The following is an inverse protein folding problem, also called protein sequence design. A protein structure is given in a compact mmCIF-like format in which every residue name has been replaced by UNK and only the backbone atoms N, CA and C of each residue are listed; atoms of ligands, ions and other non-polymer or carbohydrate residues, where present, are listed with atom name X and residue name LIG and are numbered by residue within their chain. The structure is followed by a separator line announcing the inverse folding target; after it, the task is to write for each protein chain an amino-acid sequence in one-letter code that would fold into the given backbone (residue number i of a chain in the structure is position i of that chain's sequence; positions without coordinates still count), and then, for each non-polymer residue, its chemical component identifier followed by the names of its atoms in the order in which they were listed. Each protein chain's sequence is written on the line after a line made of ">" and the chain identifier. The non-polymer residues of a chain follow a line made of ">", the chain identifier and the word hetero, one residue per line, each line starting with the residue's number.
data_IF_166709863748
#
_entry.id   IF_166709863748
#
_cell.length_a   1.000
_cell.length_b   1.000
_cell.length_c   1.000
_cell.angle_alpha   90.00
_cell.angle_beta   90.00
_cell.angle_gamma   90.00
#
_symmetry.space_group_name_H-M   'P 1'
#
loop_
_entity.id
_entity.type
_entity.pdbx_description
1 polymer ?
#
# COMPACT_ATOMS: atom_id res chain seq x y z
N UNK A 1 45.93 9.21 16.48
CA UNK A 1 45.52 9.62 15.24
C UNK A 1 44.51 8.93 15.20
N UNK A 2 42.81 8.86 15.98
CA UNK A 2 42.25 7.67 15.94
C UNK A 2 40.89 8.56 15.13
N UNK A 3 40.66 7.21 14.36
CA UNK A 3 39.69 7.18 13.33
C UNK A 3 38.19 7.05 13.79
N UNK A 4 37.28 8.33 14.23
CA UNK A 4 36.32 7.53 14.61
C UNK A 4 35.60 7.10 13.69
N UNK A 5 35.21 5.97 13.39
CA UNK A 5 34.56 5.22 12.55
C UNK A 5 32.66 5.90 12.58
N UNK A 6 32.12 6.62 11.72
CA UNK A 6 31.12 7.20 12.47
C UNK A 6 29.80 6.25 11.91
N UNK A 7 29.73 4.89 12.31
CA UNK A 7 28.74 3.98 12.25
C UNK A 7 27.40 4.66 13.03
N UNK A 8 26.49 6.19 12.34
CA UNK A 8 25.30 6.40 13.11
C UNK A 8 24.64 4.68 13.09
N UNK A 9 24.74 4.61 14.43
CA UNK A 9 23.38 3.66 14.83
C UNK A 9 21.99 4.12 14.95
N UNK A 10 21.41 3.53 13.44
CA UNK A 10 20.28 4.10 13.73
C UNK A 10 19.67 3.54 15.02
N UNK A 11 18.58 4.32 15.19
CA UNK A 11 17.38 4.09 16.64
C UNK A 11 16.80 2.60 15.98
N UNK A 12 16.87 1.37 17.04
CA UNK A 12 15.52 0.74 16.77
C UNK A 12 14.46 0.92 16.07
N UNK A 13 13.84 2.16 16.78
CA UNK A 13 12.76 2.55 16.59
C UNK A 13 12.32 3.03 15.29
N UNK A 14 13.46 3.69 14.44
CA UNK A 14 13.16 4.44 13.07
C UNK A 14 13.50 2.90 12.07
N UNK A 15 13.82 2.24 12.34
CA UNK A 15 13.80 0.92 11.47
C UNK A 15 12.60 0.68 11.63
N UNK A 16 12.11 -0.26 12.54
CA UNK A 16 11.05 -0.96 12.56
C UNK A 16 9.65 0.01 12.06
N UNK A 17 9.64 1.54 12.47
CA UNK A 17 9.08 2.57 11.53
C UNK A 17 8.94 2.21 9.88
N UNK A 18 9.84 2.64 9.43
CA UNK A 18 10.25 2.41 7.80
C UNK A 18 9.92 1.20 7.59
N UNK A 19 9.96 -0.66 8.31
CA UNK A 19 9.58 -1.95 7.82
C UNK A 19 8.29 -1.96 7.94
N UNK A 20 7.69 -1.02 8.89
CA UNK A 20 6.08 -1.27 8.91
C UNK A 20 5.43 -0.29 7.53
N UNK A 21 6.29 1.02 7.56
CA UNK A 21 5.36 1.78 6.49
C UNK A 21 5.30 1.22 4.98
N UNK A 22 6.79 0.23 4.49
CA UNK A 22 6.74 -0.07 3.20
C UNK A 22 5.55 -1.42 3.64
N UNK A 23 5.79 -2.24 4.18
CA UNK A 23 4.91 -3.37 4.38
C UNK A 23 3.42 -2.72 4.06
N UNK A 24 2.87 -1.97 4.82
CA UNK A 24 1.85 -1.50 4.96
C UNK A 24 1.60 -0.68 3.20
N UNK A 25 2.56 -0.11 2.94
CA UNK A 25 2.18 0.44 1.57
C UNK A 25 2.01 -0.69 0.16
N UNK A 26 3.20 -1.50 0.32
CA UNK A 26 2.56 -2.81 -0.81
C UNK A 26 1.33 -3.33 -0.50
N UNK A 27 1.01 -3.63 0.67
CA UNK A 27 -0.24 -4.67 1.11
C UNK A 27 -1.57 -3.63 0.59
N UNK A 28 -1.46 -2.29 1.25
CA UNK A 28 -2.70 -1.15 0.85
C UNK A 28 -2.93 -1.05 -0.96
N UNK A 29 -1.75 -0.71 -1.70
CA UNK A 29 -1.74 -0.78 -3.12
C UNK A 29 -1.83 -2.02 -3.48
N UNK A 30 -1.79 -3.79 -2.97
CA UNK A 30 -2.64 -5.04 -3.71
C UNK A 30 -4.15 -4.72 -2.91
N UNK A 31 -4.14 -4.22 -2.20
CA UNK A 31 -6.07 -3.91 -1.81
C UNK A 31 -6.80 -3.08 -2.79
N UNK A 32 -6.32 -2.09 -3.30
CA UNK A 32 -6.44 -0.72 -3.73
C UNK A 32 -6.75 -1.42 -5.41
N UNK A 33 -5.59 -2.42 -5.83
CA UNK A 33 -6.08 -2.77 -6.68
C UNK A 33 -6.76 -4.09 -6.81
N UNK A 34 -6.96 -4.77 -6.35
CA UNK A 34 -8.47 -5.75 -6.01
C UNK A 34 -9.58 -5.34 -6.01
N UNK A 35 -9.80 -4.08 -5.10
CA UNK A 35 -11.08 -3.27 -5.53
C UNK A 35 -11.07 -2.42 -6.33
N UNK A 36 -10.55 -2.14 -7.08
CA UNK A 36 -10.44 -2.08 -8.70
C UNK A 36 -11.22 -2.85 -9.64
N UNK A 37 -10.50 -4.01 -9.40
CA UNK A 37 -11.03 -5.12 -10.21
C UNK A 37 -12.13 -5.34 -10.38
N UNK A 38 -12.46 -5.40 -8.82
CA UNK A 38 -13.85 -6.22 -8.27
C UNK A 38 -15.29 -5.21 -8.80
N UNK A 39 -14.82 -3.57 -8.86
CA UNK A 39 -15.38 -3.08 -9.25
C UNK A 39 -15.94 -2.67 -10.51
N UNK A 40 -14.70 -3.40 -11.96
CA UNK A 40 -14.69 -3.22 -13.08
C UNK A 40 -15.44 -4.48 -13.54
N UNK A 41 -15.78 -5.87 -12.81
CA UNK A 41 -16.94 -6.71 -12.64
C UNK A 41 -18.20 -6.35 -12.81
N UNK A 42 -18.71 -5.45 -12.29
CA UNK A 42 -19.89 -4.96 -11.67
C UNK A 42 -20.38 -3.93 -13.09
N UNK A 43 -20.16 -3.47 -13.89
CA UNK A 43 -20.94 -2.76 -14.93
C UNK A 43 -19.77 -1.29 -14.99
N UNK A 44 -20.87 -0.08 -15.34
CA UNK A 44 -20.59 0.86 -15.13
C UNK A 44 -20.48 1.65 -13.63
N UNK A 45 -19.37 1.82 -13.09
CA UNK A 45 -19.55 2.22 -11.78
C UNK A 45 -19.41 3.87 -11.58
N UNK A 46 -20.25 5.31 -11.31
CA UNK A 46 -19.83 6.44 -10.85
C UNK A 46 -18.19 6.52 -10.40
N UNK A 47 -17.62 7.30 -11.18
CA UNK A 47 -16.45 7.94 -10.44
C UNK A 47 -16.65 8.24 -9.11
N UNK A 48 -17.04 9.17 -8.78
CA UNK A 48 -16.98 9.76 -7.46
C UNK A 48 -17.07 8.26 -6.25
N UNK A 49 -18.23 7.41 -6.66
CA UNK A 49 -18.57 6.08 -5.85
C UNK A 49 -17.56 5.37 -5.95
N UNK A 50 -16.24 5.14 -7.06
CA UNK A 50 -15.30 4.32 -6.82
C UNK A 50 -14.23 5.29 -6.22
N UNK A 51 -14.34 6.13 -6.25
CA UNK A 51 -12.94 7.07 -5.15
C UNK A 51 -12.94 7.20 -3.72
N UNK A 52 -14.79 6.77 -3.20
CA UNK A 52 -15.23 6.98 -2.10
C UNK A 52 -15.14 5.22 -1.76
N UNK A 53 -15.56 4.09 -2.34
CA UNK A 53 -15.10 3.06 -2.09
C UNK A 53 -13.42 2.59 -2.11
N UNK A 54 -12.76 3.31 -2.81
CA UNK A 54 -11.26 3.19 -2.88
C UNK A 54 -11.01 3.47 -1.35
N UNK A 55 -11.63 4.86 -0.54
CA UNK A 55 -10.97 5.86 0.17
C UNK A 55 -11.45 4.61 1.91
N UNK A 56 -12.58 4.56 1.33
CA UNK A 56 -13.36 3.56 2.73
C UNK A 56 -13.00 2.20 2.73
N UNK A 57 -12.22 2.01 1.60
CA UNK A 57 -11.85 0.43 2.07
C UNK A 57 -10.85 0.37 2.93
N UNK A 58 -9.67 1.63 2.42
CA UNK A 58 -8.74 1.93 2.77
C UNK A 58 -8.35 1.66 4.60
N UNK A 59 -9.39 3.03 4.77
CA UNK A 59 -10.00 3.54 6.16
C UNK A 59 -10.70 1.93 6.71
N UNK A 60 -11.07 0.97 6.26
CA UNK A 60 -11.70 -0.14 6.89
C UNK A 60 -10.47 -1.09 7.11
N UNK A 61 -9.57 -1.44 5.65
CA UNK A 61 -8.47 -1.85 6.30
C UNK A 61 -7.02 -1.73 7.49
N UNK A 62 -7.28 -0.19 7.14
CA UNK A 62 -6.52 0.37 8.78
C UNK A 62 -7.07 0.12 9.58
N UNK A 63 -8.41 -0.12 9.96
CA UNK A 63 -9.02 -0.01 11.05
C UNK A 63 -8.92 -1.78 11.62
N UNK A 64 -8.83 -2.64 10.60
CA UNK A 64 -9.06 -3.88 11.08
C UNK A 64 -7.43 -4.18 11.21
N UNK A 65 -6.47 -3.69 10.80
CA UNK A 65 -5.28 -4.11 11.31
C UNK A 65 -4.65 -3.64 12.28
N UNK A 66 -5.45 -2.26 12.58
CA UNK A 66 -4.95 -1.81 14.13
C UNK A 66 -5.70 -2.51 15.71
N UNK A 67 -6.31 -3.01 14.59
CA UNK A 67 -7.42 -3.93 15.71
C UNK A 67 -6.67 -4.95 15.92
N UNK A 68 -6.57 -6.05 14.68
CA UNK A 68 -5.87 -7.05 14.95
C UNK A 68 -3.92 -6.94 15.81
N UNK A 69 -3.70 -5.94 15.41
CA UNK A 69 -2.08 -5.86 16.30
C UNK A 69 -2.72 -5.56 17.86
N UNK A 70 -3.19 -4.36 18.17
CA UNK A 70 -4.14 -4.31 19.34
C UNK A 70 -4.02 -5.61 19.80
N UNK A 71 -5.29 -6.36 19.29
CA UNK A 71 -5.36 -7.83 20.14
C UNK A 71 -4.82 -8.68 20.37
N UNK A 72 -3.69 -8.76 19.25
CA UNK A 72 -2.26 -9.72 19.34
C UNK A 72 -1.48 -9.27 20.29
N UNK A 73 -1.24 -7.91 21.13
CA UNK A 73 -0.76 -6.84 21.81
C UNK A 73 -1.47 -7.75 23.26
N UNK A 74 -2.60 -7.60 23.25
CA UNK A 74 -3.42 -7.89 24.26
C UNK A 74 -3.68 -9.55 24.95
N UNK A 75 -2.88 -10.44 23.92
CA UNK A 75 -3.16 -11.94 23.98
C UNK A 75 -1.41 -12.06 24.36
N UNK A 76 -0.71 -11.46 24.33
CA UNK A 76 0.81 -11.39 24.19
C UNK A 76 0.62 -10.97 26.08
N UNK A 77 -0.42 -10.24 26.45
CA UNK A 77 -0.23 -9.98 27.94
C UNK A 77 0.18 -8.00 28.03
N UNK A 78 0.57 -7.46 27.23
CA UNK A 78 0.85 -6.57 27.28
C UNK A 78 -0.12 -5.34 27.48
N UNK A 79 0.66 -4.05 28.17
CA UNK A 79 -0.29 -2.86 28.63
C UNK A 79 -0.63 -2.10 27.83
N UNK A 80 -2.03 -1.98 27.42
CA UNK A 80 -2.47 -1.45 26.24
C UNK A 80 -2.46 -0.10 26.79
N UNK A 81 -1.86 0.80 26.40
CA UNK A 81 -1.23 2.29 27.37
C UNK A 81 -2.32 3.24 25.40
N UNK A 82 -2.85 4.27 26.17
CA UNK A 82 -2.57 5.37 24.68
C UNK A 82 -1.82 5.36 24.22
N UNK A 83 -0.63 5.70 24.70
CA UNK A 83 0.99 5.68 23.67
C UNK A 83 0.66 4.33 22.71
N UNK A 84 0.40 3.07 23.21
CA UNK A 84 0.72 2.17 22.20
C UNK A 84 -0.37 1.75 21.04
N UNK A 85 -1.65 2.25 21.61
CA UNK A 85 -2.68 2.42 20.55
C UNK A 85 -2.56 3.43 19.74
N UNK A 86 -1.71 5.12 19.76
CA UNK A 86 -1.60 5.56 18.77
C UNK A 86 -0.62 5.25 17.83
N UNK A 87 0.74 4.79 18.50
CA UNK A 87 1.59 4.05 17.73
C UNK A 87 1.20 3.14 16.85
N UNK A 88 0.60 2.35 17.43
CA UNK A 88 -0.19 1.03 16.30
C UNK A 88 -1.16 1.51 15.00
N UNK A 89 -2.20 2.93 15.24
CA UNK A 89 -2.28 3.41 14.73
C UNK A 89 -1.55 4.46 13.53
N UNK A 90 -0.60 4.87 13.93
CA UNK A 90 0.47 5.37 13.13
C UNK A 90 1.50 4.35 12.35
N UNK A 91 2.04 3.60 12.83
CA UNK A 91 2.74 2.60 11.97
C UNK A 91 1.51 1.83 10.98
N UNK A 92 0.39 1.39 11.13
CA UNK A 92 -0.75 0.98 9.84
C UNK A 92 -1.26 1.55 9.35
N UNK A 93 -0.73 3.20 9.25
CA UNK A 93 -1.42 4.25 8.55
C UNK A 93 -1.06 4.35 6.81
N UNK A 94 0.20 3.61 6.93
CA UNK A 94 0.51 3.76 5.33
C UNK A 94 -0.58 2.67 4.40
N UNK A 95 -1.52 1.60 5.06
CA UNK A 95 -2.31 1.06 4.44
C UNK A 95 -3.79 1.82 3.94
N UNK A 96 -3.62 2.91 4.26
CA UNK A 96 -4.79 3.92 3.62
C UNK A 96 -4.08 4.81 2.58
N UNK A 97 -2.64 5.40 2.91
CA UNK A 97 -1.99 6.37 2.11
C UNK A 97 -1.53 5.64 0.89
N UNK A 98 -1.99 4.14 1.02
CA UNK A 98 -1.59 3.46 -0.31
C UNK A 98 -3.22 3.25 -1.10
N UNK A 99 -4.06 3.77 -0.57
CA UNK A 99 -5.48 3.71 -1.50
C UNK A 99 -5.11 5.50 -2.22
N UNK A 100 -4.81 6.17 -1.66
CA UNK A 100 -5.29 7.78 -2.25
C UNK A 100 -4.49 7.96 -3.32
N UNK A 101 -3.42 7.08 -4.07
CA UNK A 101 -2.84 7.34 -5.28
C UNK A 101 -3.94 6.87 -6.52
N UNK A 102 -4.29 5.92 -6.21
CA UNK A 102 -5.51 5.77 -7.67
C UNK A 102 -6.28 6.01 -7.40
N UNK A 103 -7.19 6.61 -5.57
CA UNK A 103 -8.63 7.02 -6.04
C UNK A 103 -8.18 8.43 -6.15
N UNK A 104 -7.02 9.51 -6.39
CA UNK A 104 -6.72 10.44 -7.12
C UNK A 104 -6.60 10.39 -8.93
N UNK A 105 -6.31 9.40 -8.86
CA UNK A 105 -6.33 9.04 -10.73
C UNK A 105 -7.68 8.81 -11.19
N UNK A 106 -8.56 8.25 -9.94
CA UNK A 106 -9.80 8.34 -10.99
C UNK A 106 -10.18 9.84 -10.71
N UNK A 107 -10.15 10.26 -9.69
CA UNK A 107 -10.71 11.89 -9.48
C UNK A 107 -10.52 12.74 -10.81
N UNK A 108 -8.65 12.18 -10.96
CA UNK A 108 -8.06 13.17 -12.15
C UNK A 108 -8.61 13.07 -13.46
N UNK A 109 -8.97 11.66 -13.51
CA UNK A 109 -8.89 11.29 -15.21
C UNK A 109 -10.00 11.44 -16.15
N UNK A 110 -11.30 12.70 -15.30
CA UNK A 110 -11.60 13.34 -16.50
C UNK A 110 -11.28 14.62 -17.28
N UNK A 111 -10.20 15.17 -16.78
CA UNK A 111 -9.09 16.14 -16.68
C UNK A 111 -8.44 15.17 -18.05
N UNK A 112 -7.98 13.96 -17.85
CA UNK A 112 -7.53 13.44 -18.82
C UNK A 112 -8.19 12.69 -20.48
N UNK A 113 -9.94 13.57 -20.58
CA UNK A 113 -10.62 12.79 -21.82
C UNK A 113 -10.52 11.87 -21.27
N UNK A 114 -10.20 10.51 -20.30
CA UNK A 114 -10.37 9.44 -19.85
C UNK A 114 -12.37 9.18 -19.56
N UNK A 115 -12.82 8.06 -20.04
CA UNK A 115 -13.89 7.44 -19.74
C UNK A 115 -13.82 6.89 -18.46
N UNK A 116 -14.75 5.69 -18.23
CA UNK A 116 -14.92 4.99 -16.85
C UNK A 116 -13.94 3.98 -16.70
N UNK A 117 -13.81 3.56 -18.34
CA UNK A 117 -13.22 2.32 -18.21
C UNK A 117 -11.41 3.07 -18.02
N UNK A 118 -11.17 3.96 -18.58
CA UNK A 118 -9.56 4.39 -18.43
C UNK A 118 -9.66 5.11 -17.61
N UNK A 119 -10.13 5.49 -16.55
CA UNK A 119 -9.84 5.81 -15.22
C UNK A 119 -10.05 4.64 -14.86
N UNK A 120 -10.71 3.36 -14.86
CA UNK A 120 -10.45 1.96 -14.18
C UNK A 120 -8.80 1.68 -14.30
N UNK A 121 -8.58 1.44 -15.64
CA UNK A 121 -7.26 1.20 -16.14
C UNK A 121 -6.05 2.61 -15.71
N UNK A 122 -5.98 3.32 -15.34
CA UNK A 122 -5.56 4.75 -14.91
C UNK A 122 -4.95 4.20 -12.90
N UNK A 123 -6.09 3.83 -12.54
CA UNK A 123 -5.80 3.98 -11.17
C UNK A 123 -5.30 2.48 -11.09
N UNK A 124 -5.71 1.45 -11.63
CA UNK A 124 -5.30 -0.15 -11.11
C UNK A 124 -3.56 0.15 -11.85
N UNK A 125 -2.95 1.04 -12.86
CA UNK A 125 -1.88 1.17 -13.10
C UNK A 125 -1.05 1.72 -11.97
N UNK A 126 -1.64 3.21 -11.41
CA UNK A 126 -1.01 3.51 -10.03
C UNK A 126 -1.06 2.67 -9.30
N UNK A 127 -1.97 2.29 -8.78
CA UNK A 127 -1.73 0.92 -7.81
C UNK A 127 -0.81 -0.47 -8.07
N UNK A 128 -0.44 -1.08 -8.93
CA UNK A 128 0.33 -1.59 -9.11
C UNK A 128 1.87 -0.59 -9.10
N UNK A 129 2.12 0.28 -9.77
CA UNK A 129 3.27 1.74 -9.70
C UNK A 129 3.59 1.40 -8.57
N UNK A 130 2.73 2.15 -7.37
CA UNK A 130 2.69 2.30 -6.30
C UNK A 130 3.28 0.94 -5.19
N UNK A 131 2.83 -0.18 -5.78
CA UNK A 131 3.37 -1.68 -5.44
C UNK A 131 4.79 -2.06 -5.66
N UNK A 132 4.99 -1.91 -6.60
CA UNK A 132 6.71 -1.95 -7.14
C UNK A 132 7.55 -0.48 -6.51
N UNK A 133 7.05 0.44 -6.43
CA UNK A 133 7.54 1.66 -5.56
C UNK A 133 8.11 1.40 -4.21
N UNK A 134 6.85 0.68 -3.34
CA UNK A 134 6.94 0.97 -1.90
C UNK A 134 7.55 -0.71 -1.91
N UNK A 135 8.02 -1.64 -2.38
CA UNK A 135 8.93 -2.72 -2.29
C UNK A 135 10.20 -2.39 -3.04
N UNK A 136 10.21 -1.42 -3.72
CA UNK A 136 11.52 -1.17 -4.11
C UNK A 136 12.53 -0.24 -3.50
N UNK A 137 11.44 0.51 -2.44
CA UNK A 137 12.23 1.83 -1.65
C UNK A 137 12.43 0.96 -0.41
N UNK A 138 11.30 -0.25 0.33
CA UNK A 138 12.12 -0.63 1.21
C UNK A 138 13.46 -1.55 0.85
N UNK A 139 13.28 -2.18 0.67
CA UNK A 139 14.89 -2.48 -0.39
C UNK A 139 15.89 -1.85 0.04
N UNK A 140 15.90 -0.50 -0.83
CA UNK A 140 16.79 0.48 -1.06
C UNK A 140 17.24 1.27 0.70
N UNK A 141 16.04 0.67 1.40
CA UNK A 141 15.95 1.77 2.86
C UNK A 141 17.03 0.48 3.62
N UNK A 142 16.42 -1.22 3.30
CA UNK A 142 17.30 -1.33 4.29
C UNK A 142 18.54 -2.12 3.52
N UNK A 143 19.15 -1.28 2.66
CA UNK A 143 20.56 -1.36 2.45
C UNK A 143 20.67 -1.98 1.39
N UNK A 144 19.92 -2.71 0.49
CA UNK A 144 20.03 -3.89 -0.47
C UNK A 144 20.77 -3.06 -1.67
N UNK A 145 21.34 -4.03 -1.77
CA UNK A 145 22.31 -3.25 -3.85
C UNK A 145 20.87 -2.82 -4.90
N UNK A 146 21.27 -2.71 -5.50
CA UNK A 146 20.47 -2.72 -6.64
C UNK A 146 19.61 -3.58 -7.36
N UNK A 147 20.34 -4.90 -7.34
CA UNK A 147 20.12 -5.83 -7.99
C UNK A 147 19.22 -6.48 -6.76
N UNK A 148 18.80 -6.06 -5.72
CA UNK A 148 17.77 -7.16 -5.06
C UNK A 148 16.89 -6.10 -4.78
N UNK A 149 16.89 -4.74 -4.94
CA UNK A 149 15.81 -3.57 -4.93
C UNK A 149 14.62 -4.07 -6.05
N UNK A 150 15.40 -4.43 -7.10
CA UNK A 150 15.09 -4.73 -8.72
C UNK A 150 14.06 -5.90 -8.67
N UNK A 151 14.84 -7.07 -7.87
CA UNK A 151 14.03 -7.89 -7.82
C UNK A 151 12.89 -7.99 -6.76
N UNK A 152 13.26 -7.36 -5.71
CA UNK A 152 12.01 -7.26 -4.94
C UNK A 152 10.78 -6.04 -5.59
N UNK A 153 11.04 -5.42 -6.60
CA UNK A 153 10.14 -4.76 -7.66
C UNK A 153 9.30 -5.31 -8.42
N UNK A 154 10.23 -6.13 -9.07
CA UNK A 154 10.27 -7.66 -9.93
C UNK A 154 9.12 -8.25 -9.49
N UNK A 155 9.17 -9.24 -8.22
CA UNK A 155 8.26 -9.69 -7.66
C UNK A 155 6.99 -9.14 -7.65
N UNK A 156 6.62 -7.92 -6.62
CA UNK A 156 5.69 -7.01 -6.85
C UNK A 156 4.83 -6.62 -8.61
N UNK A 157 5.51 -6.19 -8.85
CA UNK A 157 5.56 -6.35 -10.49
C UNK A 157 4.65 -7.38 -11.13
N UNK A 158 4.99 -9.01 -10.99
CA UNK A 158 4.61 -10.13 -11.23
C UNK A 158 3.38 -9.88 -10.76
N UNK A 159 3.12 -9.76 -9.45
CA UNK A 159 1.87 -9.72 -8.56
C UNK A 159 0.49 -9.22 -9.25
N UNK A 160 1.46 -7.75 -9.49
CA UNK A 160 0.20 -6.39 -10.32
C UNK A 160 0.10 -6.97 -11.38
N UNK A 161 0.89 -7.77 -12.52
CA UNK A 161 0.16 -8.72 -13.35
C UNK A 161 -0.67 -9.63 -13.40
N UNK A 162 -0.47 -10.65 -12.34
CA UNK A 162 -1.35 -11.62 -11.96
C UNK A 162 -2.66 -11.04 -11.75
N UNK A 163 -2.80 -10.14 -10.91
CA UNK A 163 -4.13 -9.46 -10.53
C UNK A 163 -4.72 -8.83 -12.07
N UNK A 164 -3.64 -7.80 -12.70
CA UNK A 164 -4.14 -7.67 -14.15
C UNK A 164 -4.85 -8.75 -14.75
N UNK A 165 -4.26 -9.97 -14.85
CA UNK A 165 -4.71 -11.02 -15.86
C UNK A 165 -5.69 -11.48 -15.33
N UNK A 166 -6.12 -11.39 -13.94
CA UNK A 166 -7.75 -11.97 -13.75
C UNK A 166 -8.71 -10.91 -14.00
N UNK A 167 -8.06 -9.58 -14.00
CA UNK A 167 -9.27 -8.63 -14.24
C UNK A 167 -9.50 -9.25 -15.90
N UNK A 168 -8.44 -9.62 -16.65
CA UNK A 168 -8.89 -9.47 -18.38
C UNK A 168 -9.59 -11.13 -18.39
N UNK A 169 -9.18 -11.53 -17.81
CA UNK A 169 -10.09 -13.35 -17.75
C UNK A 169 -11.62 -13.27 -17.38
N UNK A 170 -11.60 -12.19 -16.06
CA UNK A 170 -12.87 -12.08 -15.60
C UNK A 170 -14.04 -10.97 -16.26
N UNK A 171 -13.28 -10.48 -16.97
CA UNK A 171 -14.27 -9.58 -18.08
C UNK A 171 -14.61 -9.98 -19.64
N UNK A 172 -13.90 -11.34 -19.66
CA UNK A 172 -13.91 -11.94 -20.82
C UNK A 172 -15.06 -13.15 -21.07
#
# INVERSE_FOLDING_TARGET
>A
MARTDGTEVRAPGAERRAHADYTGGVYGSMLAASVIIGVGTLGSFPRVELVVLLLLTGVVFWIAHVHAQLFGARLAQQPLDRRVVLHVCRDEWPIFKAAVPPAAAVAVSPLLGLDVQGALWLSLSVAVAGQVGWSTAAARRAGASWRMAAAAGSVNLLLGLLIITFKIVLTH
#
